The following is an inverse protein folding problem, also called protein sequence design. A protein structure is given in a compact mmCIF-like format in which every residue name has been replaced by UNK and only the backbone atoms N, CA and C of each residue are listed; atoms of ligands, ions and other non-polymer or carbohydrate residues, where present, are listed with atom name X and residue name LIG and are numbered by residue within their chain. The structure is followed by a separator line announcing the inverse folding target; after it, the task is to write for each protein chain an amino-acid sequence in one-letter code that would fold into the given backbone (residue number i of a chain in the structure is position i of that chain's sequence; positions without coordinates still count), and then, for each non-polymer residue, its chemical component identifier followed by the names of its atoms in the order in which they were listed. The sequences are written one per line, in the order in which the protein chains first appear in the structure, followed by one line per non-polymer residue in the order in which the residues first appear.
data_IF_421631124116
#
_entry.id   IF_421631124116
#
_cell.length_a   1.000
_cell.length_b   1.000
_cell.length_c   1.000
_cell.angle_alpha   90.00
_cell.angle_beta   90.00
_cell.angle_gamma   90.00
#
_symmetry.space_group_name_H-M   'P 1'
#
loop_
_entity.id
_entity.type
_entity.pdbx_description
1 polymer ?
#
# COMPACT_ATOMS: atom_id res chain seq x y z
N UNK A 1 -7.18 -47.51 13.98
CA UNK A 1 -6.69 -46.53 12.85
C UNK A 1 -8.10 -45.73 12.81
N UNK A 2 -8.54 -44.94 13.72
CA UNK A 2 -9.67 -44.01 13.97
C UNK A 2 -9.35 -42.35 12.88
N UNK A 3 -9.90 -42.38 12.07
CA UNK A 3 -9.78 -40.91 11.29
C UNK A 3 -11.05 -40.22 12.26
N UNK A 4 -10.98 -39.38 13.34
CA UNK A 4 -11.76 -38.33 13.54
C UNK A 4 -12.31 -36.92 12.75
N UNK A 5 -13.14 -36.86 12.03
CA UNK A 5 -13.29 -35.86 11.13
C UNK A 5 -14.40 -34.61 11.91
N UNK A 6 -13.76 -33.90 12.41
CA UNK A 6 -14.26 -33.25 13.01
C UNK A 6 -15.13 -31.74 11.54
N UNK A 7 -16.30 -31.79 11.29
CA UNK A 7 -17.55 -31.62 11.14
C UNK A 7 -17.66 -30.05 11.85
N UNK A 8 -16.49 -28.73 11.81
CA UNK A 8 -17.20 -27.78 11.86
C UNK A 8 -18.25 -27.08 10.66
N UNK A 9 -19.33 -27.03 11.17
CA UNK A 9 -20.80 -26.64 10.88
C UNK A 9 -20.95 -24.98 10.79
N UNK A 10 -20.07 -23.90 10.36
CA UNK A 10 -20.46 -22.57 10.25
C UNK A 10 -21.58 -22.53 10.26
N UNK A 11 -22.54 -22.12 10.56
CA UNK A 11 -23.41 -21.70 11.05
C UNK A 11 -24.00 -20.29 10.57
N UNK A 12 -24.19 -20.28 9.14
CA UNK A 12 -25.05 -18.90 8.30
C UNK A 12 -25.81 -18.13 9.04
N UNK A 13 -25.68 -17.44 9.58
CA UNK A 13 -26.39 -16.20 10.21
C UNK A 13 -26.34 -14.95 9.24
N UNK A 14 -27.35 -15.06 8.13
CA UNK A 14 -27.43 -14.09 7.32
C UNK A 14 -27.73 -12.63 7.82
N UNK A 15 -26.96 -11.98 8.07
CA UNK A 15 -27.04 -10.62 8.41
C UNK A 15 -27.51 -9.17 7.52
N UNK A 16 -28.45 -9.06 7.13
CA UNK A 16 -29.01 -8.03 6.02
C UNK A 16 -28.07 -6.59 6.10
N UNK A 17 -27.29 -6.09 5.30
CA UNK A 17 -26.89 -4.69 5.18
C UNK A 17 -25.39 -4.56 5.76
N UNK A 18 -24.38 -5.17 5.10
CA UNK A 18 -23.02 -5.27 4.88
C UNK A 18 -22.20 -5.48 3.72
N UNK A 19 -22.08 -4.29 2.83
CA UNK A 19 -21.30 -4.44 1.40
C UNK A 19 -19.87 -5.02 2.22
N UNK A 20 -19.56 -6.16 2.74
CA UNK A 20 -18.02 -6.67 2.85
C UNK A 20 -16.92 -6.29 1.96
N UNK A 21 -16.53 -4.86 1.54
CA UNK A 21 -15.51 -4.93 0.51
C UNK A 21 -13.98 -5.69 0.98
N UNK A 22 -14.34 -6.62 0.77
CA UNK A 22 -13.03 -7.74 1.28
C UNK A 22 -11.75 -6.91 0.86
N UNK A 23 -11.21 -7.04 2.07
CA UNK A 23 -9.69 -6.24 1.94
C UNK A 23 -8.68 -7.58 0.81
N UNK A 24 -7.79 -7.08 0.72
CA UNK A 24 -7.15 -7.61 -0.48
C UNK A 24 -6.48 -8.43 0.63
N UNK A 25 -6.03 -8.30 2.26
CA UNK A 25 -5.32 -9.27 3.02
C UNK A 25 -6.34 -10.57 3.62
N UNK A 26 -7.31 -10.20 3.19
CA UNK A 26 -8.28 -11.00 3.47
C UNK A 26 -8.71 -11.98 2.23
N UNK A 27 -8.30 -11.63 0.73
CA UNK A 27 -8.16 -12.38 -0.11
C UNK A 27 -7.31 -13.61 -0.18
N UNK A 28 -5.97 -13.09 0.77
CA UNK A 28 -4.69 -13.78 0.37
C UNK A 28 -4.80 -14.86 1.64
N UNK A 29 -5.29 -14.05 2.85
CA UNK A 29 -5.57 -14.99 3.99
C UNK A 29 -6.49 -16.10 3.30
N UNK A 30 -7.33 -16.22 2.89
CA UNK A 30 -9.00 -16.97 2.67
C UNK A 30 -8.51 -17.23 0.93
N UNK A 31 -7.67 -17.99 1.03
CA UNK A 31 -7.34 -18.56 -0.54
C UNK A 31 -8.43 -19.10 -0.98
N UNK A 32 -9.32 -19.69 -0.43
CA UNK A 32 -10.83 -20.34 -1.10
C UNK A 32 -11.98 -19.68 -0.58
N UNK A 33 -12.39 -18.16 -1.35
CA UNK A 33 -13.51 -17.42 -1.52
C UNK A 33 -12.95 -17.01 -2.89
N UNK A 34 -13.47 -18.17 -4.11
CA UNK A 34 -13.11 -17.17 -5.59
C UNK A 34 -14.33 -15.96 -5.83
N UNK A 35 -13.92 -15.04 -5.20
CA UNK A 35 -14.94 -14.11 -5.50
C UNK A 35 -14.82 -13.04 -6.41
N UNK A 36 -15.45 -12.54 -7.41
CA UNK A 36 -14.62 -11.82 -8.43
C UNK A 36 -14.05 -10.75 -8.00
N UNK A 37 -14.35 -10.54 -7.15
CA UNK A 37 -13.74 -9.11 -6.34
C UNK A 37 -12.32 -9.38 -5.26
N UNK A 38 -12.22 -10.75 -4.62
CA UNK A 38 -11.10 -11.24 -4.69
C UNK A 38 -10.15 -11.20 -5.79
N UNK A 39 -10.30 -12.28 -6.77
CA UNK A 39 -9.54 -12.58 -7.93
C UNK A 39 -9.02 -11.52 -8.57
N UNK A 40 -9.79 -9.95 -8.66
CA UNK A 40 -9.00 -8.87 -9.31
C UNK A 40 -8.62 -8.24 -8.53
N UNK A 41 -8.40 -8.38 -7.45
CA UNK A 41 -7.30 -7.75 -6.14
C UNK A 41 -6.01 -9.02 -6.37
N UNK A 42 -6.04 -10.00 -6.36
CA UNK A 42 -5.05 -11.10 -6.25
C UNK A 42 -3.96 -11.03 -7.72
N UNK A 43 -4.94 -10.54 -8.90
CA UNK A 43 -4.53 -10.38 -10.22
C UNK A 43 -3.67 -8.85 -10.35
N UNK A 44 -3.98 -7.94 -9.82
CA UNK A 44 -3.68 -6.68 -9.63
C UNK A 44 -2.10 -6.64 -8.58
N UNK A 45 -2.39 -7.77 -7.88
CA UNK A 45 -0.88 -8.01 -6.98
C UNK A 45 -0.10 -8.58 -7.44
N UNK A 46 -0.45 -10.05 -8.30
CA UNK A 46 0.89 -10.56 -8.77
C UNK A 46 1.36 -9.97 -10.09
N UNK A 47 0.26 -8.57 -10.79
CA UNK A 47 0.94 -8.12 -11.94
C UNK A 47 2.05 -7.44 -11.29
N UNK A 48 1.42 -6.55 -9.90
CA UNK A 48 2.70 -5.42 -9.73
C UNK A 48 3.83 -6.35 -8.91
N UNK A 49 3.76 -7.30 -8.00
CA UNK A 49 4.45 -7.92 -7.53
C UNK A 49 6.08 -8.44 -8.60
N UNK A 50 5.08 -8.97 -9.56
CA UNK A 50 6.35 -9.35 -10.97
C UNK A 50 7.21 -8.43 -11.59
N UNK A 51 6.56 -7.26 -11.89
CA UNK A 51 7.66 -6.04 -12.19
C UNK A 51 7.79 -5.17 -11.12
N UNK A 52 7.39 -4.68 -9.87
CA UNK A 52 8.06 -3.64 -9.11
C UNK A 52 9.51 -3.75 -8.72
N UNK A 53 10.01 -5.11 -8.33
CA UNK A 53 11.21 -5.40 -7.92
C UNK A 53 12.39 -5.34 -9.09
N UNK A 54 11.81 -5.36 -9.81
CA UNK A 54 12.84 -4.97 -11.27
C UNK A 54 13.03 -3.42 -11.34
N UNK A 55 11.56 -2.59 -11.43
CA UNK A 55 11.46 -1.55 -11.59
C UNK A 55 12.45 -0.40 -10.32
N UNK A 56 12.64 -1.05 -9.22
CA UNK A 56 13.21 -0.41 -7.74
C UNK A 56 14.27 -0.83 -7.74
N UNK A 57 15.35 -2.00 -8.51
CA UNK A 57 15.88 -2.98 -8.03
C UNK A 57 17.54 -1.68 -8.05
N UNK A 58 17.59 -0.46 -8.62
CA UNK A 58 18.50 0.34 -8.30
C UNK A 58 18.22 1.49 -7.09
N UNK A 59 16.96 1.33 -6.65
CA UNK A 59 16.74 3.04 -5.78
C UNK A 59 17.08 2.61 -4.27
N UNK A 60 17.63 1.47 -4.29
CA UNK A 60 18.69 0.94 -2.21
C UNK A 60 16.93 0.87 -1.40
N UNK A 61 15.80 1.00 -2.12
CA UNK A 61 14.44 0.38 -1.37
C UNK A 61 14.01 -1.11 -1.38
N UNK A 62 13.60 -1.38 -0.35
CA UNK A 62 13.35 -3.16 -0.62
C UNK A 62 11.95 -3.15 -1.17
N UNK A 63 12.00 -3.65 -2.07
CA UNK A 63 10.80 -3.86 -2.77
C UNK A 63 9.44 -4.30 -2.54
N UNK A 64 9.59 -5.20 -1.45
CA UNK A 64 8.47 -5.19 -0.35
C UNK A 64 8.37 -4.49 0.38
N UNK A 65 8.41 -3.30 0.94
CA UNK A 65 8.40 -1.40 0.73
C UNK A 65 7.89 -0.91 0.34
N UNK A 66 7.88 -0.72 -1.25
CA UNK A 66 7.22 -0.02 -1.81
C UNK A 66 5.90 -1.17 -2.49
N UNK A 67 5.82 -2.57 -2.65
CA UNK A 67 4.77 -3.17 -2.68
C UNK A 67 3.70 -2.82 -1.34
N UNK A 68 4.17 -2.59 -0.25
CA UNK A 68 3.53 -2.30 1.24
C UNK A 68 2.86 -1.24 1.48
N UNK A 69 3.75 -0.13 0.44
CA UNK A 69 3.16 1.39 0.22
C UNK A 69 1.50 1.32 -0.61
N UNK A 70 2.26 0.46 -2.02
CA UNK A 70 1.07 0.35 -2.99
C UNK A 70 -0.32 -0.18 -2.30
N UNK A 71 -0.05 -1.57 -1.71
CA UNK A 71 -1.27 -1.88 -0.82
C UNK A 71 -2.12 -0.95 -0.04
N UNK A 72 -1.09 -0.03 0.79
CA UNK A 72 -2.01 0.72 1.58
C UNK A 72 -2.67 2.12 0.55
N UNK A 73 -1.79 2.80 -0.46
CA UNK A 73 -2.73 3.64 -1.34
C UNK A 73 -3.35 3.43 -2.02
N UNK A 74 -3.19 2.22 -2.60
CA UNK A 74 -4.28 1.93 -3.70
C UNK A 74 -4.92 0.42 -3.91
N UNK A 75 -4.73 -0.21 -3.13
CA UNK A 75 -4.67 -1.48 -3.48
C UNK A 75 -4.21 -2.09 -4.43
N UNK A 76 -3.04 -2.37 -4.78
CA UNK A 76 -2.68 -2.03 -6.00
C UNK A 76 -3.45 -1.79 -7.74
N UNK A 77 -4.24 -0.72 -7.53
CA UNK A 77 -5.43 0.09 -8.52
C UNK A 77 -4.22 0.78 -9.30
N UNK A 78 -4.11 1.04 -10.45
CA UNK A 78 -3.32 2.26 -11.91
C UNK A 78 -3.84 3.02 -11.96
N UNK A 79 -5.64 3.56 -11.68
CA UNK A 79 -5.86 4.35 -11.96
C UNK A 79 -7.20 5.22 -11.02
N UNK A 80 -6.27 4.70 -9.63
CA UNK A 80 -6.68 5.40 -8.43
C UNK A 80 -6.39 7.14 -8.40
N UNK A 81 -7.34 7.93 -8.89
CA UNK A 81 -7.16 9.50 -7.87
C UNK A 81 -8.16 9.75 -6.66
N UNK A 82 -7.23 10.32 -5.66
CA UNK A 82 -8.16 10.80 -4.40
C UNK A 82 -8.26 11.84 -4.43
N UNK A 83 -9.35 12.42 -3.62
CA UNK A 83 -10.16 13.71 -3.45
C UNK A 83 -8.70 14.81 -2.82
N UNK A 84 -7.87 14.06 -2.53
CA UNK A 84 -6.79 15.03 -2.27
C UNK A 84 -5.83 15.15 -2.83
N UNK A 85 -5.78 14.57 -4.84
CA UNK A 85 -4.86 14.67 -6.05
C UNK A 85 -4.19 13.76 -5.83
N UNK A 86 -3.66 13.04 -4.93
CA UNK A 86 -3.17 11.36 -4.94
C UNK A 86 -3.54 10.59 -6.32
N UNK A 87 -2.83 10.30 -7.06
CA UNK A 87 -2.44 9.54 -8.12
C UNK A 87 -1.93 8.49 -8.37
N UNK A 88 -2.41 7.59 -8.98
CA UNK A 88 -1.63 6.25 -9.32
C UNK A 88 -1.80 5.46 -8.20
N UNK A 89 -0.74 4.22 -8.43
CA UNK A 89 -0.51 3.08 -7.48
C UNK A 89 0.17 3.42 -6.33
N UNK A 90 0.86 4.66 -6.19
CA UNK A 90 1.73 4.66 -5.18
C UNK A 90 1.01 6.62 -4.70
N UNK A 91 -0.11 6.93 -5.08
CA UNK A 91 -1.09 8.05 -4.50
C UNK A 91 -0.05 9.41 -4.03
N UNK A 92 0.75 9.63 -5.53
CA UNK A 92 1.88 10.98 -5.43
C UNK A 92 0.73 11.78 -5.55
N UNK A 93 0.83 13.23 -4.75
CA UNK A 93 0.13 14.11 -4.40
C UNK A 93 1.38 15.16 -5.63
N UNK A 94 0.82 16.51 -6.16
CA UNK A 94 1.12 17.36 -6.70
C UNK A 94 2.08 17.99 -6.13
N UNK A 95 2.22 18.47 -4.44
CA UNK A 95 3.37 19.06 -3.83
C UNK A 95 4.59 17.61 -3.86
N UNK A 96 4.18 16.44 -3.70
CA UNK A 96 5.39 15.80 -4.24
C UNK A 96 6.21 15.74 -5.13
N UNK A 97 5.01 15.35 -6.12
CA UNK A 97 5.52 16.01 -7.01
C UNK A 97 6.52 16.92 -7.91
N UNK A 98 6.30 17.87 -7.38
CA UNK A 98 6.82 19.06 -7.39
C UNK A 98 8.44 19.04 -6.64
N UNK A 99 8.19 18.43 -5.49
CA UNK A 99 9.34 18.28 -4.75
C UNK A 99 10.25 17.45 -5.18
N UNK A 100 9.99 16.26 -6.20
CA UNK A 100 11.08 15.86 -7.33
C UNK A 100 10.78 16.29 -8.85
N UNK A 101 10.85 17.57 -8.93
CA UNK A 101 11.15 18.81 -10.36
C UNK A 101 9.88 18.02 -11.23
N UNK A 102 8.65 17.51 -11.03
CA UNK A 102 7.97 16.95 -12.04
C UNK A 102 6.97 17.84 -11.88
N UNK A 103 6.51 18.84 -13.24
CA UNK A 103 5.24 19.48 -12.95
C UNK A 103 4.25 19.24 -14.01
N UNK A 104 4.60 18.26 -14.87
CA UNK A 104 3.56 17.63 -15.33
C UNK A 104 3.06 16.08 -14.66
N UNK A 105 1.51 16.29 -14.23
CA UNK A 105 1.56 15.47 -13.36
C UNK A 105 0.54 14.52 -14.55
N UNK A 106 0.59 14.63 -15.98
CA UNK A 106 0.47 13.32 -16.34
C UNK A 106 1.15 12.25 -16.83
N UNK A 107 2.39 12.78 -16.71
CA UNK A 107 3.21 11.46 -16.16
C UNK A 107 3.52 10.41 -15.57
N UNK A 108 2.11 11.02 -14.27
CA UNK A 108 2.33 10.18 -13.13
C UNK A 108 1.14 9.47 -13.73
N UNK A 109 -0.17 8.80 -14.59
CA UNK A 109 -0.75 7.93 -15.21
C UNK A 109 0.33 7.33 -15.50
N UNK A 110 1.03 6.91 -15.64
CA UNK A 110 2.27 5.88 -15.92
C UNK A 110 1.95 4.95 -14.97
N UNK A 111 2.04 3.61 -14.41
CA UNK A 111 1.93 2.88 -13.49
C UNK A 111 3.83 2.72 -13.01
N UNK A 112 4.14 2.86 -14.18
CA UNK A 112 5.79 2.33 -14.05
C UNK A 112 6.29 4.31 -13.61
N UNK A 113 6.07 5.18 -14.16
CA UNK A 113 6.94 7.10 -13.76
C UNK A 113 6.22 7.02 -12.50
N UNK A 114 4.48 6.24 -12.37
CA UNK A 114 4.43 6.70 -10.70
C UNK A 114 5.01 6.13 -9.66
N UNK A 115 5.59 5.11 -10.19
CA UNK A 115 6.18 3.66 -9.11
C UNK A 115 7.44 4.08 -9.05
N UNK A 116 8.16 4.61 -9.94
CA UNK A 116 9.61 5.25 -9.65
C UNK A 116 9.40 6.92 -8.93
N UNK A 117 9.02 7.54 -9.70
CA UNK A 117 7.87 8.70 -8.57
C UNK A 117 7.79 8.56 -6.83
N UNK A 118 7.01 7.37 -6.47
CA UNK A 118 7.17 7.16 -5.32
C UNK A 118 7.80 6.87 -4.61
N UNK A 119 8.66 5.65 -5.37
CA UNK A 119 9.90 5.48 -4.82
C UNK A 119 10.86 6.19 -4.46
N UNK A 120 11.08 7.19 -5.35
CA UNK A 120 12.44 8.15 -5.27
C UNK A 120 11.74 9.24 -4.41
N UNK A 121 10.51 9.63 -3.78
CA UNK A 121 9.87 10.32 -2.85
C UNK A 121 10.02 9.18 -0.93
N UNK A 122 9.72 8.14 -1.28
CA UNK A 122 9.68 7.18 -0.16
C UNK A 122 11.19 7.15 0.25
N UNK A 123 12.02 7.13 -0.97
CA UNK A 123 14.06 6.89 -0.65
C UNK A 123 14.33 8.66 -0.28
N UNK A 124 13.95 10.00 -0.29
CA UNK A 124 14.06 11.00 -0.03
C UNK A 124 13.44 10.94 1.26
N UNK A 125 11.75 10.64 2.27
CA UNK A 125 11.73 10.36 3.20
C UNK A 125 12.45 9.64 4.10
N UNK A 126 13.50 8.64 3.74
CA UNK A 126 13.77 7.58 4.31
C UNK A 126 15.18 8.52 4.31
N UNK A 127 16.31 9.14 3.49
CA UNK A 127 17.36 9.89 3.89
C UNK A 127 17.34 10.63 4.63
N UNK A 128 16.23 11.39 4.89
CA UNK A 128 15.84 12.42 5.74
C UNK A 128 15.75 12.36 7.46
N UNK A 129 14.90 11.24 7.12
CA UNK A 129 14.20 10.77 8.83
C UNK A 129 14.71 9.53 9.24
N UNK A 130 15.63 8.49 8.69
CA UNK A 130 16.73 7.40 9.57
C UNK A 130 15.48 6.24 9.76
N UNK A 131 14.82 6.85 9.73
CA UNK A 131 13.57 5.56 10.01
C UNK A 131 12.35 5.51 9.91
N UNK A 132 12.25 4.34 9.71
CA UNK A 132 10.99 3.72 8.32
C UNK A 132 9.61 4.54 8.70
N UNK A 133 9.29 4.35 9.91
CA UNK A 133 8.63 4.35 10.43
C UNK A 133 7.90 6.63 10.17
N UNK A 134 9.34 6.83 10.70
CA UNK A 134 9.13 8.38 10.64
C UNK A 134 9.07 8.30 9.23
N UNK A 135 9.52 8.13 8.07
CA UNK A 135 10.07 8.31 6.90
C UNK A 135 7.85 7.87 5.93
N UNK A 136 7.36 7.20 6.94
CA UNK A 136 6.01 6.47 6.53
C UNK A 136 4.93 7.79 6.57
N UNK A 137 5.25 8.14 8.40
CA UNK A 137 4.68 9.11 8.16
C UNK A 137 4.78 10.47 7.50
N UNK A 138 6.00 11.12 6.94
CA UNK A 138 6.35 11.76 6.30
C UNK A 138 5.63 11.59 5.15
N UNK A 139 5.69 10.76 4.04
CA UNK A 139 5.27 10.08 2.98
C UNK A 139 4.02 10.59 3.08
N UNK A 140 2.92 10.52 4.27
CA UNK A 140 1.11 10.58 4.41
C UNK A 140 1.11 11.66 4.79
N UNK A 141 1.57 12.62 6.18
CA UNK A 141 1.55 13.53 6.05
C UNK A 141 2.14 14.95 6.04
N UNK A 142 3.28 14.52 5.18
CA UNK A 142 4.33 15.56 4.83
C UNK A 142 5.31 15.48 5.72
N UNK A 143 6.45 15.72 5.08
CA UNK A 143 7.49 16.14 6.31
C UNK A 143 7.66 17.43 7.27
N UNK A 144 6.56 18.32 6.95
CA UNK A 144 6.65 19.23 7.94
C UNK A 144 5.94 18.87 8.98
N UNK A 145 4.95 18.02 8.90
CA UNK A 145 4.18 16.99 9.96
C UNK A 145 4.87 16.24 11.27
N UNK A 146 6.10 15.63 10.84
CA UNK A 146 6.78 14.74 11.28
C UNK A 146 7.72 15.65 11.92
N UNK A 147 8.93 16.67 11.53
CA UNK A 147 9.74 18.04 12.24
C UNK A 147 8.95 18.64 13.28
N UNK A 148 7.44 19.30 12.97
CA UNK A 148 6.62 20.04 14.23
C UNK A 148 6.41 19.22 14.97
N UNK A 149 5.79 17.90 15.15
CA UNK A 149 5.80 16.97 16.18
C UNK A 149 7.20 15.91 16.76
N UNK A 150 8.09 16.35 15.96
CA UNK A 150 9.43 16.26 16.65
C UNK A 150 8.99 14.10 16.25
N UNK A 151 8.44 13.86 15.51
CA UNK A 151 8.07 12.24 15.49
C UNK A 151 6.79 12.35 14.99
N UNK A 152 6.09 11.36 14.55
CA UNK A 152 4.83 10.54 13.98
C UNK A 152 4.16 11.34 15.12
N UNK A 153 3.36 12.50 13.85
CA UNK A 153 2.28 13.24 13.98
C UNK A 153 0.68 12.49 14.44
N UNK A 154 0.28 13.28 15.68
CA UNK A 154 -0.90 12.81 15.98
C UNK A 154 -1.94 12.80 15.52
N UNK A 155 -2.00 12.41 13.92
CA UNK A 155 -3.16 12.10 13.56
C UNK A 155 -3.62 11.06 13.05
N UNK A 156 -4.78 10.59 13.37
CA UNK A 156 -5.43 9.23 13.65
C UNK A 156 -4.84 8.49 12.47
N UNK A 157 -5.52 9.39 11.09
CA UNK A 157 -4.84 8.19 9.59
C UNK A 157 -3.40 8.12 9.57
N UNK A 158 -2.66 9.59 9.83
CA UNK A 158 -1.37 8.68 9.85
C UNK A 158 -0.55 8.18 10.64
N UNK A 159 -1.14 7.49 11.78
CA UNK A 159 -0.49 6.32 12.51
C UNK A 159 -0.91 5.31 12.24
N UNK A 160 -2.32 5.08 11.59
CA UNK A 160 -3.13 3.91 11.10
C UNK A 160 -2.33 4.08 9.58
N UNK A 161 -1.90 5.02 8.94
CA UNK A 161 -1.02 4.07 7.73
C UNK A 161 0.26 3.36 7.81
N UNK A 162 1.16 4.07 9.11
CA UNK A 162 2.32 3.86 9.09
C UNK A 162 2.20 2.49 9.98
N UNK A 163 1.17 1.85 10.32
CA UNK A 163 0.78 0.45 11.09
C UNK A 163 0.55 -0.55 10.14
N UNK A 164 -0.55 0.25 9.15
CA UNK A 164 -1.05 -0.75 7.45
C UNK A 164 0.00 -0.73 6.98
N UNK A 165 0.92 -0.24 6.60
CA UNK A 165 2.08 -0.15 5.57
C UNK A 165 3.09 -1.14 6.45
N UNK A 166 3.95 -1.60 7.46
CA UNK A 166 4.44 -1.77 8.03
C UNK A 166 4.13 -3.54 8.36
N UNK A 167 2.85 -3.47 8.45
CA UNK A 167 2.05 -4.60 8.74
C UNK A 167 2.03 -5.35 7.53
N UNK A 168 1.80 -4.99 6.35
CA UNK A 168 2.37 -5.34 4.96
C UNK A 168 3.28 -5.67 4.58
N UNK A 169 4.20 -4.73 4.82
CA UNK A 169 5.52 -4.85 4.81
C UNK A 169 6.65 -6.40 5.70
N UNK A 170 6.05 -6.57 6.93
CA UNK A 170 6.65 -7.72 7.32
C UNK A 170 5.62 -9.31 6.81
N UNK A 171 4.44 -9.13 6.59
CA UNK A 171 3.94 -10.20 5.75
C UNK A 171 3.95 -10.48 4.51
N UNK A 172 4.78 -9.60 3.32
CA UNK A 172 5.43 -9.82 2.34
C UNK A 172 6.43 -10.54 2.55
N UNK A 173 7.10 -9.84 3.63
CA UNK A 173 8.91 -11.22 3.62
C UNK A 173 8.06 -12.40 4.46
N UNK A 174 7.19 -12.69 4.81
CA UNK A 174 7.20 -13.87 5.51
C UNK A 174 6.38 -14.64 4.20
N UNK A 175 6.31 -14.39 3.19
CA UNK A 175 5.85 -15.30 1.77
C UNK A 175 7.01 -15.76 0.64
#
# INVERSE_FOLDING_TARGET
MHRIWFCVIACLVATPGWTQTSSLSDCLLMQRIQTPVCTSQIVRFESQHAYVPQLVRNSGIDPDMVLAVIAVESGYSSLKLSDRGGIGPMQITPIAARELGIDDLTYLLSDTANVQTGTRYLQKMMQRFGDWRLALAAYNAGPGAVIKHKGIPPYRETQAYVQQVMWWYLTLKSI
#
